data_IF_287056215942
#
_entry.id   IF_287056215942
#
_cell.length_a   1.000
_cell.length_b   1.000
_cell.length_c   1.000
_cell.angle_alpha   90.00
_cell.angle_beta   90.00
_cell.angle_gamma   90.00
#
_symmetry.space_group_name_H-M   'P 1'
#
loop_
_entity.id
_entity.type
_entity.pdbx_description
1 polymer ?
#
# COMPACT_ATOMS: atom_id res chain seq x y z
N UNK A 1 -17.30 11.73 -18.53
CA UNK A 1 -17.55 11.78 -17.23
C UNK A 1 -16.87 10.63 -16.83
N UNK A 2 -15.50 10.26 -16.03
CA UNK A 2 -15.21 9.51 -15.27
C UNK A 2 -15.74 8.98 -14.42
N UNK A 3 -16.38 7.83 -14.79
CA UNK A 3 -17.34 6.84 -14.45
C UNK A 3 -17.03 6.42 -12.70
N UNK A 4 -17.96 6.27 -12.37
CA UNK A 4 -18.45 6.29 -10.74
C UNK A 4 -17.17 5.39 -10.23
N UNK A 5 -16.07 5.65 -9.02
CA UNK A 5 -15.11 4.59 -8.72
C UNK A 5 -16.20 3.28 -8.08
N UNK A 6 -16.25 2.30 -8.55
CA UNK A 6 -16.40 0.76 -8.73
C UNK A 6 -15.71 0.19 -7.16
N UNK A 7 -16.82 0.26 -6.51
CA UNK A 7 -16.48 -1.04 -4.98
C UNK A 7 -16.01 -2.58 -5.31
N UNK A 8 -15.80 -2.58 -6.50
CA UNK A 8 -15.07 -3.75 -6.77
C UNK A 8 -13.70 -3.82 -7.22
N UNK A 9 -13.35 -2.90 -7.92
CA UNK A 9 -11.79 -1.59 -7.91
C UNK A 9 -11.27 -1.91 -6.87
N UNK A 10 -12.27 -0.81 -5.77
CA UNK A 10 -11.78 -0.81 -4.35
C UNK A 10 -11.10 -1.78 -3.77
N UNK A 11 -12.24 -2.90 -3.79
CA UNK A 11 -11.71 -4.27 -3.05
C UNK A 11 -10.32 -4.84 -3.78
N UNK A 12 -9.93 -4.72 -5.21
CA UNK A 12 -8.65 -5.19 -5.49
C UNK A 12 -7.97 -4.64 -5.83
N UNK A 13 -8.15 -3.17 -5.39
CA UNK A 13 -6.64 -2.30 -5.36
C UNK A 13 -6.32 -2.59 -3.95
N UNK A 14 -7.31 -2.49 -3.01
CA UNK A 14 -6.53 -2.95 -1.36
C UNK A 14 -5.71 -4.45 -1.63
N UNK A 15 -6.88 -5.56 -1.98
CA UNK A 15 -5.94 -6.63 -1.60
C UNK A 15 -4.65 -6.71 -2.71
N UNK A 16 -4.90 -6.28 -3.39
CA UNK A 16 -3.61 -6.28 -4.55
C UNK A 16 -2.33 -5.95 -4.01
N UNK A 17 -2.91 -4.66 -3.28
CA UNK A 17 -1.44 -4.12 -2.50
C UNK A 17 -0.43 -4.92 -1.28
N UNK A 18 -2.20 -5.29 -0.76
CA UNK A 18 -1.27 -5.52 0.81
C UNK A 18 -0.74 -7.26 0.43
N UNK A 19 -0.95 -7.61 -1.11
CA UNK A 19 -0.13 -9.27 -1.60
C UNK A 19 1.30 -8.49 -2.16
N UNK A 20 1.39 -7.38 -2.58
CA UNK A 20 2.38 -7.19 -3.53
C UNK A 20 3.34 -6.68 -2.02
N UNK A 21 2.99 -6.28 -1.48
CA UNK A 21 3.63 -5.71 0.02
C UNK A 21 4.15 -6.77 0.92
N UNK A 22 3.33 -7.91 0.80
CA UNK A 22 3.79 -9.32 1.29
C UNK A 22 4.98 -10.11 0.44
N UNK A 23 4.80 -9.46 -0.82
CA UNK A 23 5.83 -10.72 -1.85
C UNK A 23 6.93 -9.84 -1.85
N UNK A 24 7.15 -8.74 -1.61
CA UNK A 24 7.89 -7.69 -2.18
C UNK A 24 9.01 -7.25 -1.25
N UNK A 25 7.92 -7.51 0.08
CA UNK A 25 9.25 -6.81 1.31
C UNK A 25 9.48 -7.98 1.76
N UNK A 26 11.57 -7.25 2.16
CA UNK A 26 11.96 -8.27 3.02
C UNK A 26 11.27 -8.62 4.53
N UNK A 27 11.54 -9.37 4.89
CA UNK A 27 11.34 -10.21 6.68
C UNK A 27 12.83 -9.39 7.19
N UNK A 28 12.33 -8.57 8.07
CA UNK A 28 11.06 -8.62 8.80
C UNK A 28 10.55 -7.84 8.91
N UNK A 29 10.94 -6.78 8.01
CA UNK A 29 9.73 -5.38 7.61
C UNK A 29 8.47 -5.32 7.20
N UNK A 30 8.57 -6.20 6.69
CA UNK A 30 6.97 -6.73 6.15
C UNK A 30 6.18 -6.67 6.79
N UNK A 31 6.15 -7.09 8.30
CA UNK A 31 4.97 -7.18 9.23
C UNK A 31 5.20 -5.90 9.69
N UNK A 32 6.00 -4.84 10.45
CA UNK A 32 5.70 -3.08 10.29
C UNK A 32 5.34 -2.81 9.19
N UNK A 33 5.79 -2.99 7.62
CA UNK A 33 5.31 -1.83 6.78
C UNK A 33 3.68 -2.51 6.77
N UNK A 34 3.09 -3.79 6.75
CA UNK A 34 1.97 -4.12 6.46
C UNK A 34 1.24 -3.97 7.68
N UNK A 35 1.19 -3.63 8.83
CA UNK A 35 0.77 -3.15 10.10
C UNK A 35 0.32 -1.79 9.64
N UNK A 36 1.25 -0.59 8.93
CA UNK A 36 1.48 0.55 9.16
C UNK A 36 0.35 0.60 7.60
N UNK A 37 0.44 -0.21 7.09
CA UNK A 37 -0.72 0.08 5.67
C UNK A 37 -2.06 -0.38 6.28
N UNK A 38 -2.09 -1.27 6.91
CA UNK A 38 -3.56 -1.82 7.66
C UNK A 38 -4.39 -0.46 8.06
N UNK A 39 -3.46 0.39 9.04
CA UNK A 39 -4.02 1.80 9.83
C UNK A 39 -4.42 2.46 8.62
N UNK A 40 -3.55 2.81 7.73
CA UNK A 40 -3.61 3.76 6.46
C UNK A 40 -4.92 3.74 5.64
N UNK A 41 -4.92 2.35 5.28
CA UNK A 41 -6.34 1.77 4.88
C UNK A 41 -7.62 1.90 5.80
N UNK A 42 -7.40 1.69 7.19
CA UNK A 42 -8.20 1.75 8.03
C UNK A 42 -8.76 3.72 8.16
N UNK A 43 -8.26 4.19 7.95
CA UNK A 43 -8.41 5.92 7.79
C UNK A 43 -8.60 6.23 6.77
N UNK A 44 -8.46 5.78 5.36
CA UNK A 44 -9.02 5.83 3.92
C UNK A 44 -10.81 5.17 4.37
N UNK A 45 -10.66 4.07 4.92
CA UNK A 45 -11.97 3.66 5.63
C UNK A 45 -13.12 4.75 6.06
N UNK A 46 -12.52 5.05 7.06
CA UNK A 46 -12.99 5.98 7.89
C UNK A 46 -13.54 6.82 6.73
N UNK A 47 -12.79 8.17 5.74
CA UNK A 47 -12.72 9.14 4.79
C UNK A 47 -13.74 8.43 4.10
N UNK A 48 -14.15 7.31 3.74
CA UNK A 48 -15.53 6.83 2.95
C UNK A 48 -16.64 7.15 3.78
N UNK A 49 -16.52 6.81 5.22
CA UNK A 49 -17.59 6.22 5.98
C UNK A 49 -18.47 7.80 5.90
N UNK A 50 -17.23 8.75 6.49
CA UNK A 50 -17.96 10.08 5.91
C UNK A 50 -18.68 10.65 4.98
N UNK A 51 -17.90 10.29 3.88
CA UNK A 51 -18.69 10.55 2.44
C UNK A 51 -19.81 10.02 2.02
N UNK A 52 -20.45 9.01 3.26
CA UNK A 52 -21.79 8.23 2.85
C UNK A 52 -21.22 7.06 1.47
N UNK A 53 -20.06 6.75 1.49
CA UNK A 53 -19.62 5.67 0.59
C UNK A 53 -19.18 4.08 0.98
N UNK A 54 -20.70 4.07 2.09
CA UNK A 54 -20.56 2.28 2.68
C UNK A 54 -19.95 1.31 1.41
N UNK A 55 -20.05 1.27 1.00
CA UNK A 55 -19.75 -0.24 -0.33
C UNK A 55 -18.70 0.33 -0.25
N UNK A 56 -18.00 1.41 -0.59
CA UNK A 56 -16.43 1.27 -0.55
C UNK A 56 -15.81 0.78 1.00
N UNK A 57 -15.90 1.24 2.08
CA UNK A 57 -15.42 0.70 3.62
C UNK A 57 -15.64 -0.79 3.44
N UNK A 58 -17.26 -1.12 2.80
CA UNK A 58 -17.17 -2.92 2.74
C UNK A 58 -16.36 -3.60 2.08
N UNK A 59 -15.89 -3.03 1.12
CA UNK A 59 -14.97 -3.80 0.21
C UNK A 59 -13.15 -3.22 0.49
N UNK A 60 -13.14 -2.65 1.31
CA UNK A 60 -11.86 -2.53 2.25
C UNK A 60 -11.78 -3.26 3.28
N UNK A 61 -12.80 -4.22 3.97
CA UNK A 61 -13.20 -5.05 5.13
C UNK A 61 -12.83 -6.01 4.14
N UNK A 62 -13.31 -6.81 3.06
CA UNK A 62 -13.45 -8.00 2.00
C UNK A 62 -12.18 -7.87 2.08
N UNK A 63 -11.37 -7.08 1.38
CA UNK A 63 -9.80 -7.16 1.09
C UNK A 63 -9.07 -7.31 1.96
N UNK A 64 -9.50 -6.87 3.50
CA UNK A 64 -8.60 -7.48 4.48
C UNK A 64 -8.76 -8.65 4.87
N UNK A 65 -10.17 -9.09 4.79
CA UNK A 65 -10.46 -10.79 4.88
C UNK A 65 -10.11 -11.65 4.10
N UNK A 66 -10.27 -11.10 2.76
CA UNK A 66 -9.65 -12.06 1.72
C UNK A 66 -8.12 -11.89 1.38
N UNK A 67 -7.35 -11.34 2.12
CA UNK A 67 -6.14 -11.23 2.28
C UNK A 67 -5.94 -11.89 3.50
N UNK A 68 -6.75 -11.83 4.34
CA UNK A 68 -5.86 -12.69 5.94
C UNK A 68 -6.40 -14.58 5.75
N UNK A 69 -7.15 -14.64 4.87
CA UNK A 69 -7.69 -16.18 4.65
C UNK A 69 -6.67 -16.07 3.41
N UNK A 70 -6.00 -16.10 2.57
CA UNK A 70 -4.67 -16.26 1.74
C UNK A 70 -3.53 -16.19 2.44
N UNK A 71 -3.21 -15.44 3.44
CA UNK A 71 -2.11 -14.88 3.65
C UNK A 71 -0.77 -15.79 3.89
N UNK A 72 -1.35 -17.12 4.69
CA UNK A 72 -0.51 -18.54 4.40
C UNK A 72 0.21 -18.86 3.12
N UNK A 73 -0.99 -19.35 2.32
CA UNK A 73 -0.40 -19.38 1.01
C UNK A 73 0.21 -18.66 0.20
N UNK A 74 0.05 -17.11 0.03
CA UNK A 74 0.81 -16.26 -0.55
C UNK A 74 2.29 -16.56 0.12
N UNK A 75 2.65 -16.04 1.57
CA UNK A 75 3.80 -16.08 2.20
C UNK A 75 4.81 -17.25 2.10
N UNK A 76 4.01 -18.27 1.95
CA UNK A 76 4.71 -19.84 1.61
C UNK A 76 5.25 -19.62 0.18
N UNK A 77 5.28 -18.90 -0.83
CA UNK A 77 5.53 -18.44 -2.11
C UNK A 77 6.30 -17.16 -1.73
N UNK A 78 6.92 -16.48 -1.05
CA UNK A 78 7.63 -15.52 -0.72
C UNK A 78 9.29 -16.33 -1.48
N UNK A 79 10.01 -15.64 -2.21
CA UNK A 79 11.60 -15.89 -2.35
C UNK A 79 12.18 -16.20 -0.68
N UNK A 80 13.76 -17.09 -0.41
CA UNK A 80 14.27 -17.10 0.41
C UNK A 80 15.17 -16.12 0.87
N UNK A 81 15.69 -15.35 -0.58
CA UNK A 81 16.51 -14.30 -1.00
C UNK A 81 16.03 -13.16 -1.24
N UNK A 82 16.32 -11.69 -0.45
CA UNK A 82 15.70 -10.99 -1.36
C UNK A 82 16.84 -9.62 -2.09
N UNK A 83 16.76 -10.08 -3.49
CA UNK A 83 18.06 -9.13 -3.82
C UNK A 83 17.57 -7.88 -4.28
N UNK A 84 18.14 -6.66 -3.33
CA UNK A 84 17.81 -5.21 -3.73
C UNK A 84 19.27 -4.73 -3.92
N UNK A 85 19.36 -4.36 -5.33
CA UNK A 85 20.42 -3.65 -5.60
C UNK A 85 19.83 -2.11 -5.54
N UNK A 86 21.08 -1.31 -4.96
CA UNK A 86 20.55 0.03 -4.61
C UNK A 86 20.21 0.94 -5.72
N UNK A 87 19.18 0.65 -6.02
CA UNK A 87 18.47 1.27 -7.23
C UNK A 87 17.41 2.71 -7.08
N UNK A 88 17.64 3.07 -6.25
CA UNK A 88 16.75 4.32 -5.09
C UNK A 88 18.20 5.05 -4.51
N UNK A 89 18.47 6.14 -5.47
CA UNK A 89 19.28 7.28 -4.93
C UNK A 89 18.90 7.99 -3.59
N UNK A 90 17.40 8.49 -3.65
CA UNK A 90 16.72 9.26 -3.01
C UNK A 90 15.34 8.12 -2.26
N UNK A 91 15.23 8.22 -1.10
CA UNK A 91 14.41 7.36 -0.32
C UNK A 91 12.72 8.04 -0.21
N UNK A 92 12.70 9.51 -0.37
CA UNK A 92 11.06 10.09 -0.44
C UNK A 92 11.57 11.06 -1.24
N UNK A 93 10.84 11.13 -1.94
CA UNK A 93 10.52 12.36 -2.95
C UNK A 93 9.47 13.20 -2.56
N UNK A 94 8.50 13.12 -1.65
CA UNK A 94 7.65 13.60 -1.03
C UNK A 94 8.37 14.39 0.08
N UNK A 95 8.66 13.82 0.72
CA UNK A 95 9.47 14.17 1.94
C UNK A 95 10.52 15.62 1.47
N UNK A 96 11.29 15.06 0.18
CA UNK A 96 12.35 16.19 0.15
C UNK A 96 10.95 17.28 -1.03
N UNK A 97 10.20 17.30 -1.53
CA UNK A 97 9.95 18.11 -1.83
C UNK A 97 9.18 19.03 -0.72
N UNK A 98 7.82 18.59 0.18
CA UNK A 98 7.00 19.19 0.96
C UNK A 98 7.88 19.62 1.91
N UNK A 99 8.87 19.09 2.75
CA UNK A 99 9.62 19.49 4.35
C UNK A 99 11.18 19.93 3.86
N UNK A 100 11.72 19.31 2.32
CA UNK A 100 12.84 19.77 2.03
C UNK A 100 12.50 20.96 1.39
N UNK A 101 11.70 21.88 0.86
CA UNK A 101 11.11 22.37 -0.67
C UNK A 101 11.92 22.58 -1.76
N UNK A 102 12.37 21.31 -1.87
CA UNK A 102 13.41 20.93 -3.43
C UNK A 102 12.38 21.04 -4.65
N UNK A 103 11.94 21.85 -5.15
CA UNK A 103 11.30 21.78 -6.17
C UNK A 103 11.80 21.30 -7.60
N UNK A 104 12.88 21.06 -7.67
CA UNK A 104 13.70 21.05 -9.21
C UNK A 104 14.49 19.56 -9.21
N UNK A 105 14.18 18.84 -9.79
CA UNK A 105 14.97 17.38 -9.72
C UNK A 105 16.16 17.35 -9.74
N UNK A 106 17.11 18.38 -10.53
CA UNK A 106 18.81 18.98 -10.14
C UNK A 106 19.03 18.65 -8.51
N UNK A 107 18.53 18.96 -8.05
CA UNK A 107 18.09 19.82 -6.13
C UNK A 107 18.32 18.31 -5.33
N UNK A 108 17.93 17.38 -6.21
CA UNK A 108 17.34 16.21 -5.42
C UNK A 108 18.58 14.81 -5.39
N UNK A 109 19.55 15.42 -6.17
CA UNK A 109 21.25 14.49 -6.78
C UNK A 109 21.97 14.98 -5.57
N UNK A 110 22.55 13.91 -5.30
CA UNK A 110 23.99 14.18 -4.85
C UNK A 110 24.75 12.75 -4.97
#
# INVERSE_FOLDING_TARGET
TLHDMNPKKTFFNFRNSLFLLLKNVESPKVFYVLFIRMILDGVAGFKFLFEGKFNHFFAILDAHASFYRHYGKIRKKRPKTFVFNNYHKITSIVFAHYLLRKSKFSNLKK
#
